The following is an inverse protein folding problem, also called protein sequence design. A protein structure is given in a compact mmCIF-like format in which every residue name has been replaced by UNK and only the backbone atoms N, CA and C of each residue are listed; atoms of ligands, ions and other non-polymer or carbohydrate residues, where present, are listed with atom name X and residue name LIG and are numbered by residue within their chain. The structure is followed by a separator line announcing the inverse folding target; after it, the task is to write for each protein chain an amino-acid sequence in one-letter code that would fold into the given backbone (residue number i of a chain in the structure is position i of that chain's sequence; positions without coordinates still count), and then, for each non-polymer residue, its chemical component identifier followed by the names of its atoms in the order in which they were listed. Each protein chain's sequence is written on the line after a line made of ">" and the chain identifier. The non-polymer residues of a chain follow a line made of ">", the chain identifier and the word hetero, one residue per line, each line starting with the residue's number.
data_IF_245880976279
#
_entry.id   IF_245880976279
#
_cell.length_a   1.000
_cell.length_b   1.000
_cell.length_c   1.000
_cell.angle_alpha   90.00
_cell.angle_beta   90.00
_cell.angle_gamma   90.00
#
_symmetry.space_group_name_H-M   'P 1'
#
loop_
_entity.id
_entity.type
_entity.pdbx_description
1 polymer ?
#
# COMPACT_ATOMS: atom_id res chain seq x y z
N UNK A 1 -16.50 35.28 30.23
CA UNK A 1 -14.59 35.46 30.38
C UNK A 1 -14.20 35.47 28.88
N UNK A 2 -14.31 36.04 28.39
CA UNK A 2 -14.44 36.11 26.35
C UNK A 2 -12.47 36.60 26.60
N UNK A 3 -11.47 35.43 26.34
CA UNK A 3 -9.90 36.49 26.37
C UNK A 3 -10.06 36.22 24.48
N UNK A 4 -10.07 37.64 23.78
CA UNK A 4 -9.66 37.90 22.25
C UNK A 4 -8.26 37.64 22.30
N UNK A 5 -7.88 37.23 21.29
CA UNK A 5 -6.89 37.25 20.59
C UNK A 5 -6.74 37.75 19.64
N UNK A 6 -6.38 39.26 19.36
CA UNK A 6 -6.40 39.62 17.99
C UNK A 6 -4.93 39.36 17.45
N UNK A 7 -4.86 39.18 16.04
CA UNK A 7 -3.18 39.51 15.13
C UNK A 7 -4.41 39.22 13.79
N UNK A 8 -3.76 40.40 13.32
CA UNK A 8 -4.08 41.40 12.15
C UNK A 8 -3.46 40.61 11.12
N UNK A 9 -4.30 40.99 9.56
CA UNK A 9 -3.74 41.84 8.84
C UNK A 9 -2.78 40.85 7.30
N UNK A 10 -3.52 40.59 6.56
CA UNK A 10 -3.20 40.02 5.31
C UNK A 10 -3.91 40.12 4.25
N UNK A 11 -4.06 40.75 3.35
CA UNK A 11 -4.81 41.22 2.45
C UNK A 11 -4.85 39.96 1.17
N UNK A 12 -5.98 39.38 0.75
CA UNK A 12 -5.86 38.70 -0.33
C UNK A 12 -5.95 39.00 -1.91
N UNK A 13 -4.60 39.29 -2.31
CA UNK A 13 -3.90 39.54 -3.49
C UNK A 13 -4.15 38.70 -4.60
N UNK A 14 -4.95 38.89 -5.10
CA UNK A 14 -5.48 37.68 -6.66
C UNK A 14 -4.29 37.50 -7.21
N UNK A 15 -3.89 35.73 -7.01
CA UNK A 15 -3.40 35.09 -8.03
C UNK A 15 -3.30 35.02 -9.27
N UNK A 16 -2.51 36.05 -9.68
CA UNK A 16 -2.53 36.10 -11.37
C UNK A 16 -1.63 34.49 -11.49
N UNK A 17 -2.75 33.54 -11.92
CA UNK A 17 -2.29 32.63 -12.59
C UNK A 17 -1.36 32.50 -13.46
N UNK A 18 0.44 32.61 -13.38
CA UNK A 18 0.91 32.58 -14.45
C UNK A 18 1.01 31.32 -14.74
N UNK A 19 1.61 31.17 -16.47
CA UNK A 19 1.66 30.17 -17.11
C UNK A 19 3.07 29.69 -17.00
N UNK A 20 3.16 28.24 -16.73
CA UNK A 20 4.19 27.78 -16.08
C UNK A 20 5.75 28.45 -17.44
N UNK A 21 6.68 28.83 -17.03
CA UNK A 21 8.06 28.89 -17.28
C UNK A 21 8.37 27.88 -18.00
N UNK A 22 8.80 28.23 -19.32
CA UNK A 22 9.31 26.57 -20.65
C UNK A 22 10.66 26.42 -19.63
N UNK A 23 10.53 25.01 -20.21
CA UNK A 23 11.83 23.97 -19.48
C UNK A 23 13.29 24.54 -19.38
N UNK A 24 13.61 25.13 -20.83
CA UNK A 24 14.60 25.19 -20.76
C UNK A 24 15.51 26.44 -20.46
N UNK A 25 14.23 27.29 -19.64
CA UNK A 25 14.34 28.52 -19.02
C UNK A 25 15.20 28.52 -17.60
N UNK A 26 14.43 27.15 -17.26
CA UNK A 26 14.48 27.14 -15.73
C UNK A 26 16.09 26.19 -14.90
N UNK A 27 16.73 26.49 -14.32
CA UNK A 27 17.49 26.14 -13.22
C UNK A 27 17.21 25.69 -11.73
N UNK A 28 16.70 24.68 -12.03
CA UNK A 28 16.41 24.22 -9.68
C UNK A 28 17.24 24.44 -8.95
N UNK A 29 18.43 24.17 -9.44
CA UNK A 29 19.90 24.33 -8.36
C UNK A 29 20.08 24.94 -8.24
N UNK A 30 20.10 26.78 -8.77
CA UNK A 30 20.71 27.51 -8.21
C UNK A 30 19.00 28.59 -8.26
N UNK A 31 18.07 28.32 -8.42
CA UNK A 31 16.58 28.76 -7.85
C UNK A 31 16.46 29.09 -6.03
N UNK A 32 15.69 30.20 -5.98
CA UNK A 32 15.42 30.78 -4.67
C UNK A 32 13.93 29.55 -4.43
N UNK A 33 13.96 28.97 -2.62
CA UNK A 33 12.65 28.37 -2.34
C UNK A 33 11.13 28.82 -2.74
N UNK A 34 11.35 30.84 -3.03
CA UNK A 34 9.90 31.11 -3.35
C UNK A 34 9.86 31.13 -4.84
N UNK A 35 10.47 31.07 -5.58
CA UNK A 35 10.78 30.58 -7.06
C UNK A 35 10.33 29.18 -7.49
N UNK A 36 10.85 28.16 -6.43
CA UNK A 36 10.39 27.13 -6.94
C UNK A 36 8.99 26.94 -6.51
N UNK A 37 8.69 26.98 -5.36
CA UNK A 37 7.18 27.56 -5.19
C UNK A 37 6.38 27.96 -6.06
N UNK A 38 6.42 28.83 -6.60
CA UNK A 38 5.49 29.65 -7.53
C UNK A 38 5.53 28.31 -8.59
N UNK A 39 6.79 28.17 -9.35
CA UNK A 39 6.83 27.07 -10.53
C UNK A 39 6.44 26.09 -10.28
N UNK A 40 6.17 25.34 -8.66
CA UNK A 40 5.57 24.05 -8.91
C UNK A 40 4.05 24.25 -8.60
N UNK A 41 3.29 25.89 -8.13
CA UNK A 41 2.06 26.12 -8.07
C UNK A 41 1.54 26.56 -9.64
N UNK A 42 2.08 26.84 -10.52
CA UNK A 42 1.79 27.69 -11.90
C UNK A 42 1.81 25.89 -12.73
N UNK A 43 2.47 25.04 -12.24
CA UNK A 43 2.36 23.72 -12.38
C UNK A 43 1.27 22.54 -11.88
N UNK A 44 0.40 22.71 -10.75
CA UNK A 44 -0.47 22.60 -9.73
C UNK A 44 0.40 21.38 -9.19
N UNK A 45 1.69 21.72 -9.00
CA UNK A 45 2.24 20.26 -7.98
C UNK A 45 2.57 21.30 -6.48
N UNK A 46 2.35 20.48 -5.46
CA UNK A 46 2.70 20.82 -4.51
C UNK A 46 3.71 21.35 -3.96
N UNK A 47 3.53 22.80 -3.53
CA UNK A 47 5.27 23.86 -2.84
C UNK A 47 5.66 23.69 -1.73
N UNK A 48 5.13 22.37 -0.82
CA UNK A 48 5.30 22.09 0.50
C UNK A 48 7.11 21.38 0.34
N UNK A 49 7.47 21.69 1.26
CA UNK A 49 9.01 20.54 1.95
C UNK A 49 10.28 21.28 1.80
N UNK A 50 10.93 20.60 2.09
CA UNK A 50 12.63 20.85 2.23
C UNK A 50 13.26 21.66 0.98
N UNK A 51 13.83 22.46 0.76
CA UNK A 51 14.61 22.82 -0.61
C UNK A 51 15.05 21.87 -1.63
N UNK A 52 15.36 20.75 -1.58
CA UNK A 52 15.90 19.81 -1.87
C UNK A 52 14.48 18.64 -2.69
N UNK A 53 13.80 18.56 -1.37
CA UNK A 53 12.42 17.83 -2.24
C UNK A 53 11.76 18.85 -3.42
N UNK A 54 11.56 20.18 -3.13
CA UNK A 54 11.12 21.29 -4.17
C UNK A 54 11.95 20.84 -5.59
N UNK A 55 13.09 20.88 -5.27
CA UNK A 55 14.51 20.92 -6.74
C UNK A 55 13.91 19.54 -7.30
N UNK A 56 13.68 18.89 -6.46
CA UNK A 56 13.73 16.85 -6.73
C UNK A 56 12.28 16.83 -7.55
N UNK A 57 11.47 17.42 -7.53
CA UNK A 57 9.89 17.52 -7.88
C UNK A 57 9.53 18.20 -9.10
N UNK A 58 10.88 19.41 -9.16
CA UNK A 58 10.53 20.37 -10.15
C UNK A 58 11.55 19.97 -11.44
N UNK A 59 12.16 19.46 -11.17
CA UNK A 59 13.74 18.75 -11.77
C UNK A 59 12.63 17.09 -12.48
N UNK A 60 12.07 16.73 -12.32
CA UNK A 60 11.46 15.64 -12.64
C UNK A 60 10.71 15.71 -13.48
N UNK A 61 9.77 16.95 -13.94
CA UNK A 61 8.91 17.60 -14.24
C UNK A 61 9.60 18.49 -15.60
N UNK A 62 10.51 19.09 -15.58
CA UNK A 62 10.80 19.27 -16.12
C UNK A 62 11.48 18.49 -17.35
N UNK A 63 11.98 17.33 -16.90
CA UNK A 63 12.53 16.42 -17.74
C UNK A 63 11.26 15.79 -18.25
N UNK A 64 10.29 15.40 -17.71
CA UNK A 64 8.94 15.04 -18.72
C UNK A 64 8.32 16.13 -19.60
N UNK A 65 8.41 17.02 -19.31
CA UNK A 65 7.98 18.17 -20.18
C UNK A 65 8.72 18.11 -21.57
N UNK A 66 10.01 18.13 -21.26
CA UNK A 66 11.23 17.91 -22.25
C UNK A 66 11.11 16.80 -23.36
N UNK A 67 11.08 15.88 -22.73
CA UNK A 67 10.97 14.07 -23.47
C UNK A 67 9.57 14.51 -24.08
N UNK A 68 8.78 14.94 -24.06
CA UNK A 68 7.21 15.31 -24.78
C UNK A 68 7.70 15.62 -25.88
N UNK A 69 8.25 17.40 -25.13
CA UNK A 69 8.45 18.52 -26.51
C UNK A 69 9.21 17.60 -27.81
N UNK A 70 10.34 17.37 -27.38
CA UNK A 70 11.20 16.20 -28.21
C UNK A 70 10.33 15.34 -28.94
N UNK A 71 9.40 14.79 -28.38
CA UNK A 71 8.34 13.52 -29.23
C UNK A 71 7.48 14.67 -29.99
N UNK A 72 7.38 15.38 -29.79
CA UNK A 72 6.30 16.17 -30.67
C UNK A 72 7.23 16.77 -32.11
N UNK A 73 8.26 17.56 -31.85
CA UNK A 73 9.09 18.02 -32.81
C UNK A 73 9.40 16.92 -34.11
N UNK A 74 9.70 15.91 -33.48
CA UNK A 74 9.86 14.32 -34.30
C UNK A 74 8.89 14.16 -35.33
N UNK A 75 7.41 14.73 -34.59
CA UNK A 75 6.07 14.49 -35.72
C UNK A 75 5.63 15.62 -36.60
N UNK A 76 6.17 16.58 -36.36
CA UNK A 76 5.92 17.91 -37.54
C UNK A 76 6.79 17.82 -38.58
N UNK A 77 7.47 16.98 -39.23
CA UNK A 77 8.31 17.23 -39.69
C UNK A 77 8.10 16.67 -41.57
N UNK A 78 7.07 16.08 -41.64
CA UNK A 78 6.91 15.46 -42.87
C UNK A 78 5.29 15.54 -43.71
N UNK A 79 4.88 16.08 -44.58
CA UNK A 79 3.25 16.01 -45.48
C UNK A 79 4.44 15.83 -47.12
N UNK A 80 3.85 15.34 -48.38
CA UNK A 80 4.12 14.18 -49.49
C UNK A 80 4.35 14.77 -50.91
N UNK A 81 5.03 13.93 -51.69
CA UNK A 81 3.90 12.95 -52.39
C UNK A 81 4.39 11.95 -52.42
N UNK A 82 4.27 10.73 -53.68
CA UNK A 82 3.48 9.66 -53.37
C UNK A 82 4.38 8.53 -54.17
N UNK A 83 3.88 7.29 -53.76
CA UNK A 83 4.25 5.45 -52.98
C UNK A 83 4.83 4.82 -53.73
N UNK A 84 5.44 3.89 -52.98
CA UNK A 84 5.33 2.74 -51.23
C UNK A 84 6.22 2.14 -50.74
N UNK A 85 6.24 1.78 -49.50
CA UNK A 85 6.54 0.66 -48.79
C UNK A 85 6.44 1.05 -47.44
N UNK A 86 5.92 0.40 -46.47
CA UNK A 86 6.69 0.78 -44.57
C UNK A 86 7.56 -0.40 -44.35
N UNK A 87 7.75 0.19 -42.78
CA UNK A 87 8.65 -0.02 -41.53
C UNK A 87 10.20 0.91 -41.73
N UNK A 88 10.72 0.62 -40.26
CA UNK A 88 9.96 0.85 -38.98
C UNK A 88 10.35 1.74 -38.08
N UNK A 89 9.48 1.44 -36.73
CA UNK A 89 10.12 2.23 -35.53
C UNK A 89 10.12 1.25 -34.65
N UNK A 90 11.07 -0.01 -34.11
CA UNK A 90 10.48 -0.94 -33.43
C UNK A 90 11.41 -1.13 -32.00
N UNK A 91 12.97 -0.42 -31.79
CA UNK A 91 13.49 -0.53 -30.99
C UNK A 91 13.41 -0.48 -29.23
N UNK A 92 12.12 0.05 -28.93
CA UNK A 92 12.16 0.93 -27.85
C UNK A 92 10.83 0.30 -27.27
N UNK A 93 10.18 -0.29 -27.91
CA UNK A 93 8.96 -0.61 -27.24
C UNK A 93 8.60 -2.13 -27.49
N UNK A 94 9.88 -2.76 -27.98
CA UNK A 94 10.56 -4.18 -28.42
C UNK A 94 11.37 -4.53 -26.99
N UNK A 95 11.93 -3.59 -26.45
CA UNK A 95 12.90 -3.43 -24.90
C UNK A 95 11.78 -3.60 -23.82
N UNK A 96 11.18 -2.77 -23.80
CA UNK A 96 10.08 -3.02 -22.91
C UNK A 96 8.76 -4.11 -22.63
N UNK A 97 8.79 -4.73 -24.10
CA UNK A 97 8.16 -6.23 -24.40
C UNK A 97 8.47 -7.10 -24.36
N UNK A 98 10.13 -7.23 -24.73
CA UNK A 98 11.10 -8.24 -24.27
C UNK A 98 11.27 -7.89 -22.43
N UNK A 99 11.18 -7.01 -22.12
CA UNK A 99 11.32 -6.99 -20.49
C UNK A 99 10.46 -7.78 -19.71
N UNK A 100 8.89 -7.51 -20.08
CA UNK A 100 7.72 -8.10 -19.83
C UNK A 100 7.58 -9.94 -20.13
N UNK A 101 8.19 -9.90 -21.66
CA UNK A 101 7.92 -11.21 -21.74
C UNK A 101 9.08 -12.04 -21.08
N UNK A 102 10.45 -12.05 -20.80
CA UNK A 102 11.46 -12.82 -19.72
C UNK A 102 10.81 -12.37 -18.22
N UNK A 103 10.15 -11.78 -17.85
CA UNK A 103 9.78 -11.79 -16.41
C UNK A 103 8.70 -12.61 -16.55
N UNK A 104 7.61 -12.99 -17.77
CA UNK A 104 6.80 -14.00 -17.70
C UNK A 104 6.94 -15.44 -17.67
N UNK A 105 8.54 -15.32 -18.55
CA UNK A 105 8.87 -16.05 -18.58
C UNK A 105 9.39 -17.11 -17.27
N UNK A 106 10.29 -15.87 -16.88
CA UNK A 106 10.51 -16.72 -15.35
C UNK A 106 9.60 -16.73 -13.97
N UNK A 107 8.55 -16.34 -14.23
CA UNK A 107 7.65 -16.49 -13.54
C UNK A 107 6.60 -18.10 -13.59
N UNK A 108 6.64 -18.27 -15.16
CA UNK A 108 5.98 -19.99 -15.47
C UNK A 108 7.16 -20.66 -15.11
N UNK A 109 8.28 -20.11 -15.32
CA UNK A 109 9.44 -21.50 -15.11
C UNK A 109 9.63 -21.33 -13.28
N UNK A 110 9.28 -20.88 -12.36
CA UNK A 110 9.33 -20.25 -11.33
C UNK A 110 7.79 -21.28 -10.87
N UNK A 111 6.45 -21.20 -11.18
CA UNK A 111 5.15 -22.16 -11.01
C UNK A 111 5.81 -23.35 -11.60
N UNK A 112 6.15 -23.60 -12.50
CA UNK A 112 6.11 -25.28 -12.98
C UNK A 112 7.10 -25.86 -11.90
N UNK A 113 8.34 -24.95 -11.02
CA UNK A 113 9.41 -24.70 -10.26
C UNK A 113 9.07 -25.24 -9.01
N UNK A 114 7.49 -24.65 -8.84
CA UNK A 114 6.67 -25.01 -7.41
C UNK A 114 5.50 -26.14 -7.63
N UNK A 115 4.99 -26.29 -8.58
CA UNK A 115 4.42 -27.67 -9.03
C UNK A 115 4.66 -28.77 -8.81
N UNK A 116 6.31 -28.88 -9.29
CA UNK A 116 7.19 -30.03 -8.74
C UNK A 116 7.62 -30.25 -7.89
N UNK A 117 7.93 -29.27 -7.16
CA UNK A 117 8.69 -29.73 -5.76
C UNK A 117 7.50 -29.46 -4.62
N UNK A 118 6.70 -29.05 -4.83
CA UNK A 118 5.22 -29.09 -3.93
C UNK A 118 4.17 -30.02 -4.25
N UNK A 119 4.29 -30.83 -3.48
CA UNK A 119 2.52 -31.82 -3.77
C UNK A 119 1.52 -30.98 -2.77
N UNK A 120 0.40 -30.97 -3.13
CA UNK A 120 -1.02 -30.37 -2.37
C UNK A 120 -1.17 -31.26 -0.97
N UNK A 121 -1.42 -31.58 -0.09
CA UNK A 121 -1.92 -32.09 1.08
C UNK A 121 -3.41 -32.50 1.00
N UNK A 122 -3.47 -34.06 1.47
CA UNK A 122 -5.41 -34.35 1.20
C UNK A 122 -5.97 -33.60 2.10
N UNK A 123 -5.57 -33.09 3.30
CA UNK A 123 -6.36 -32.30 4.00
C UNK A 123 -6.14 -30.69 3.74
N UNK A 124 -7.10 -30.05 4.43
CA UNK A 124 -7.23 -28.02 4.31
C UNK A 124 -5.67 -27.80 5.08
N UNK A 125 -4.63 -27.15 4.36
CA UNK A 125 -3.54 -26.65 4.65
C UNK A 125 -3.47 -25.27 4.21
N UNK A 126 -2.65 -24.15 4.81
CA UNK A 126 -2.52 -23.16 4.04
C UNK A 126 -0.91 -23.47 3.60
N UNK A 127 -0.73 -23.14 2.46
CA UNK A 127 0.22 -23.48 2.10
C UNK A 127 1.29 -22.39 2.05
N UNK A 128 2.37 -21.54 1.85
CA UNK A 128 3.34 -20.20 2.01
C UNK A 128 4.73 -21.18 1.50
N UNK A 129 4.59 -20.46 0.77
CA UNK A 129 6.25 -19.97 -0.34
C UNK A 129 6.59 -19.16 -0.06
N UNK A 130 7.70 -18.79 1.37
CA UNK A 130 8.28 -17.20 1.06
C UNK A 130 9.57 -17.21 -0.12
N UNK A 131 8.92 -15.77 -0.40
CA UNK A 131 9.69 -15.42 -1.82
C UNK A 131 11.23 -15.36 -1.71
N UNK A 132 12.16 -16.39 -2.48
CA UNK A 132 13.36 -16.46 -2.44
C UNK A 132 14.17 -15.22 -2.55
N UNK A 133 13.74 -13.61 -3.66
CA UNK A 133 14.22 -12.65 -3.85
C UNK A 133 13.80 -11.75 -2.85
N UNK A 134 12.87 -11.91 -2.22
CA UNK A 134 12.72 -10.60 -1.11
C UNK A 134 13.56 -10.20 -0.03
N UNK A 135 13.58 -9.53 0.45
CA UNK A 135 14.76 -9.37 1.41
C UNK A 135 16.08 -10.01 1.64
N UNK A 136 16.68 -10.32 0.32
CA UNK A 136 17.81 -11.26 -0.18
C UNK A 136 17.78 -12.71 0.08
N UNK A 137 16.75 -12.93 0.28
CA UNK A 137 16.09 -14.53 0.37
C UNK A 137 15.80 -14.74 1.91
N UNK A 138 16.27 -13.52 2.76
CA UNK A 138 15.91 -13.89 4.53
C UNK A 138 14.26 -13.71 4.81
N UNK A 139 13.45 -13.66 4.11
CA UNK A 139 12.34 -13.31 4.10
C UNK A 139 11.90 -15.25 4.64
N UNK A 140 11.16 -14.95 5.85
CA UNK A 140 10.69 -16.09 6.52
C UNK A 140 9.24 -16.11 6.93
N UNK A 141 8.50 -17.27 7.32
CA UNK A 141 7.35 -17.02 7.52
C UNK A 141 7.33 -17.90 8.86
N UNK A 142 6.83 -17.84 10.06
CA UNK A 142 6.90 -18.60 10.80
C UNK A 142 4.85 -18.85 11.58
N UNK A 143 5.25 -20.18 12.38
CA UNK A 143 3.47 -20.65 13.05
C UNK A 143 3.92 -19.54 14.57
N UNK A 144 2.96 -18.81 14.87
CA UNK A 144 2.85 -18.27 15.96
C UNK A 144 1.14 -18.65 16.73
N UNK A 145 0.86 -19.02 17.82
CA UNK A 145 -0.48 -19.44 18.21
C UNK A 145 -0.88 -17.85 18.83
N UNK A 146 -2.66 -18.11 18.54
CA UNK A 146 -2.44 -16.64 19.16
C UNK A 146 -2.35 -16.23 20.48
N UNK A 147 -2.20 -17.56 21.76
CA UNK A 147 -2.22 -17.06 22.92
C UNK A 147 -0.73 -16.73 23.04
N UNK A 148 0.12 -16.83 22.13
CA UNK A 148 1.61 -16.11 22.46
C UNK A 148 2.04 -14.52 21.90
N UNK A 149 0.53 -14.57 20.79
CA UNK A 149 0.51 -12.98 20.28
C UNK A 149 -0.39 -12.10 21.41
N UNK A 150 -1.02 -12.51 22.13
CA UNK A 150 -1.61 -11.76 23.92
C UNK A 150 -0.69 -11.94 24.76
N UNK A 151 0.32 -12.71 24.61
CA UNK A 151 1.70 -12.83 25.68
C UNK A 151 2.49 -11.97 25.46
N UNK A 152 2.38 -10.42 25.94
CA UNK A 152 3.04 -9.08 25.48
C UNK A 152 4.19 -8.67 26.01
N UNK A 153 5.30 -9.06 24.95
CA UNK A 153 6.63 -8.64 25.92
C UNK A 153 7.12 -7.54 25.28
N UNK A 154 8.36 -7.55 26.24
CA UNK A 154 8.85 -5.66 25.96
C UNK A 154 9.26 -5.54 24.24
N UNK A 155 9.61 -6.73 23.44
CA UNK A 155 10.05 -6.48 22.19
C UNK A 155 8.58 -6.36 21.21
N UNK A 156 7.35 -6.83 21.56
CA UNK A 156 6.40 -6.40 20.96
C UNK A 156 5.81 -5.05 21.21
N UNK A 157 6.06 -4.56 21.89
CA UNK A 157 5.82 -2.71 21.94
C UNK A 157 6.09 -1.87 21.00
N UNK A 158 7.06 -2.26 19.66
CA UNK A 158 7.21 -1.76 19.00
C UNK A 158 6.25 -1.51 17.75
N UNK A 159 6.60 -0.31 17.34
CA UNK A 159 5.35 -0.16 16.48
C UNK A 159 4.83 -1.21 15.05
N UNK A 160 6.28 -1.70 14.35
CA UNK A 160 5.43 -2.80 13.23
C UNK A 160 5.07 -4.16 13.83
N UNK A 161 4.83 -4.25 15.22
CA UNK A 161 4.23 -5.27 15.83
C UNK A 161 2.73 -4.75 16.37
N UNK A 162 2.57 -3.30 16.35
CA UNK A 162 0.89 -2.91 16.49
C UNK A 162 -0.08 -3.74 15.98
N UNK A 163 -0.21 -3.82 14.56
CA UNK A 163 -1.33 -3.94 13.63
C UNK A 163 -2.13 -5.34 14.14
N UNK A 164 -0.82 -6.01 14.17
CA UNK A 164 -0.60 -7.77 14.75
C UNK A 164 -1.32 -7.82 16.06
N UNK A 165 -0.92 -7.19 16.77
CA UNK A 165 -1.02 -7.03 18.40
C UNK A 165 -2.63 -6.38 18.27
N UNK A 166 -3.39 -5.82 17.15
CA UNK A 166 -4.39 -5.46 17.78
C UNK A 166 -5.55 -6.46 16.49
N UNK A 167 -5.31 -6.83 15.85
CA UNK A 167 -5.83 -7.76 14.80
C UNK A 167 -5.63 -9.19 16.21
N UNK A 168 -4.96 -9.66 17.16
CA UNK A 168 -5.09 -10.78 18.00
C UNK A 168 -5.55 -10.37 18.94
N UNK A 169 -6.14 -9.54 19.32
CA UNK A 169 -7.16 -8.77 20.01
C UNK A 169 -8.38 -8.54 19.66
N UNK A 170 -9.07 -7.74 19.06
CA UNK A 170 -10.20 -8.29 18.38
C UNK A 170 -10.45 -9.42 17.76
N UNK A 171 -9.69 -10.77 17.67
CA UNK A 171 -9.94 -11.85 17.03
C UNK A 171 -10.21 -12.94 17.94
N UNK A 172 -9.49 -12.24 19.62
CA UNK A 172 -9.55 -13.30 20.43
C UNK A 172 -11.18 -12.69 20.95
N UNK A 173 -11.41 -11.54 20.57
CA UNK A 173 -12.79 -10.81 21.57
C UNK A 173 -13.97 -12.02 20.68
N UNK A 174 -13.63 -11.65 19.48
CA UNK A 174 -14.54 -12.81 18.53
C UNK A 174 -15.16 -13.85 18.57
N UNK A 175 -14.05 -14.43 18.83
CA UNK A 175 -13.83 -15.58 19.58
C UNK A 175 -14.85 -16.57 21.04
N UNK A 176 -14.22 -15.11 21.76
CA UNK A 176 -14.84 -15.47 23.48
C UNK A 176 -16.57 -14.52 23.17
N UNK A 177 -16.69 -14.13 22.18
CA UNK A 177 -17.77 -13.59 21.84
C UNK A 177 -18.30 -15.03 21.48
N UNK A 178 -18.22 -15.26 20.40
CA UNK A 178 -19.24 -16.51 19.78
C UNK A 178 -19.17 -17.82 20.73
N UNK A 179 -18.15 -18.01 21.78
CA UNK A 179 -18.33 -19.00 22.46
C UNK A 179 -19.36 -18.90 23.11
N UNK A 180 -19.03 -18.07 23.79
CA UNK A 180 -20.28 -17.48 25.07
C UNK A 180 -21.57 -17.29 24.18
N UNK A 181 -21.87 -17.16 23.26
CA UNK A 181 -23.33 -17.46 22.70
C UNK A 181 -23.69 -18.93 22.27
N UNK A 182 -22.73 -19.65 21.97
CA UNK A 182 -22.99 -21.35 21.96
C UNK A 182 -23.06 -21.93 23.19
N UNK A 183 -22.36 -21.03 24.15
CA UNK A 183 -22.58 -21.56 25.33
C UNK A 183 -24.08 -21.46 25.86
N UNK A 184 -24.35 -20.15 25.86
CA UNK A 184 -25.56 -19.17 26.48
C UNK A 184 -26.58 -20.36 25.85
N UNK A 185 -26.38 -20.48 24.09
CA UNK A 185 -27.55 -20.97 23.33
C UNK A 185 -27.59 -22.51 24.08
N UNK A 186 -26.78 -23.13 24.03
CA UNK A 186 -26.68 -24.48 24.16
C UNK A 186 -27.44 -24.89 26.15
N UNK A 187 -27.60 -23.41 26.62
CA UNK A 187 -28.02 -23.45 28.13
C UNK A 187 -29.35 -23.61 27.98
N UNK A 188 -29.85 -22.46 27.24
CA UNK A 188 -31.14 -21.74 27.21
C UNK A 188 -32.15 -23.11 26.71
N UNK A 189 -31.48 -23.70 25.78
CA UNK A 189 -31.87 -24.66 24.67
C UNK A 189 -31.49 -26.26 25.82
N UNK A 190 -30.83 -26.40 27.18
CA UNK A 190 -31.10 -27.21 27.73
C UNK A 190 -32.09 -27.38 28.56
N UNK A 191 -32.73 -28.91 28.48
CA UNK A 191 -34.23 -29.21 28.96
C UNK A 191 -34.03 -28.46 30.89
N UNK A 192 -35.28 -28.02 31.27
CA UNK A 192 -35.38 -27.74 32.71
C UNK A 192 -34.56 -29.00 33.66
N UNK A 193 -34.19 -28.93 34.81
CA UNK A 193 -32.78 -29.71 35.28
C UNK A 193 -34.59 -30.45 36.45
N UNK A 194 -35.10 -31.73 36.34
CA UNK A 194 -36.01 -32.31 37.24
C UNK A 194 -35.83 -32.02 38.56
N UNK A 195 -36.24 -31.41 39.25
CA UNK A 195 -36.16 -31.41 40.53
C UNK A 195 -36.29 -32.78 41.53
N UNK A 196 -35.45 -33.51 41.99
CA UNK A 196 -35.45 -34.19 42.87
C UNK A 196 -36.06 -33.69 43.73
N UNK A 197 -37.84 -34.44 44.16
CA UNK A 197 -38.18 -34.51 45.26
C UNK A 197 -37.23 -34.98 46.81
N UNK A 198 -36.73 -33.85 47.56
CA UNK A 198 -36.40 -34.36 48.32
C UNK A 198 -37.17 -34.97 49.12
N UNK A 199 -37.05 -36.44 49.31
CA UNK A 199 -37.69 -37.33 50.48
C UNK A 199 -37.46 -36.74 51.42
N UNK A 200 -38.42 -36.32 52.08
CA UNK A 200 -38.90 -35.89 53.61
C UNK A 200 -38.69 -36.97 54.43
N UNK A 201 -37.35 -37.41 55.45
CA UNK A 201 -37.85 -38.89 55.55
C UNK A 201 -38.61 -38.64 56.67
N UNK A 202 -40.29 -40.11 56.31
CA UNK A 202 -40.95 -40.00 56.96
C UNK A 202 -39.96 -41.86 57.89
N UNK A 203 -40.42 -41.31 59.41
CA UNK A 203 -40.41 -42.21 60.07
C UNK A 203 -39.07 -42.77 60.90
N UNK A 204 -38.45 -42.40 62.08
CA UNK A 204 -38.57 -43.52 63.30
C UNK A 204 -39.15 -42.81 64.52
N UNK A 205 -40.44 -43.29 64.52
CA UNK A 205 -40.88 -43.50 66.68
C UNK A 205 -39.98 -43.79 67.18
#
# INVERSE_FOLDING_TARGET
>A
MTLVCFQEGGESMGEIKKDPTHYSELDPKIMKVTELRTELEARLLSPKGLKSQLIARLTKTLKTEQDKAEEEKLKKAAEPPPPPKPEPKIEDDDKKRKEEEEKRKQDERERMAREKRYTLPDAPHILVHPSRVAKSGKFDCTIISLSLLLDYRPEDTKEHSFEVSLFAELFNEMLMRDFGFRIYKALEESPEKVKEEEKVGEDYL
#
